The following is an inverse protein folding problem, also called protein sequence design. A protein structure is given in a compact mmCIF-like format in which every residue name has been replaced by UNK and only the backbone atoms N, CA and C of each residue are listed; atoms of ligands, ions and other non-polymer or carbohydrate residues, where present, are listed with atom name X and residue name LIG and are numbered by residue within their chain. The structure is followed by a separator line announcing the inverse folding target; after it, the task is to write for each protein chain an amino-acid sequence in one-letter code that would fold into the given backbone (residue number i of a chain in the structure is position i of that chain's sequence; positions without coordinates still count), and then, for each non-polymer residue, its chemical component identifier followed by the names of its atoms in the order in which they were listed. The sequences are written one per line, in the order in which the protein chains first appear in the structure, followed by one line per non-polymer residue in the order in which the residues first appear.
data_IF_454635783175
#
_entry.id   IF_454635783175
#
_cell.length_a   1.000
_cell.length_b   1.000
_cell.length_c   1.000
_cell.angle_alpha   90.00
_cell.angle_beta   90.00
_cell.angle_gamma   90.00
#
_symmetry.space_group_name_H-M   'P 1'
#
loop_
_entity.id
_entity.type
_entity.pdbx_description
1 polymer ?
#
# COMPACT_ATOMS: atom_id res chain seq x y z
N UNK A 1 18.34 -7.40 8.92
CA UNK A 1 18.05 -6.35 8.09
C UNK A 1 16.90 -5.58 8.04
N UNK A 2 15.64 -5.79 8.64
CA UNK A 2 14.34 -4.51 7.99
C UNK A 2 14.64 -3.92 9.39
N UNK A 3 14.74 -3.56 10.36
CA UNK A 3 15.66 -2.63 11.67
C UNK A 3 16.70 -1.61 10.88
N UNK A 4 17.26 -2.90 10.55
CA UNK A 4 18.71 -1.89 9.75
C UNK A 4 17.94 -0.31 9.07
N UNK A 5 17.53 -0.67 7.89
CA UNK A 5 16.56 -0.15 6.78
C UNK A 5 15.67 1.06 7.47
N UNK A 6 14.80 0.76 8.45
CA UNK A 6 14.47 1.93 9.20
C UNK A 6 15.13 3.07 10.20
N UNK A 7 15.99 2.44 10.61
CA UNK A 7 17.15 2.83 11.55
C UNK A 7 18.30 4.21 10.16
N UNK A 8 18.22 3.51 8.99
CA UNK A 8 18.80 4.32 8.32
C UNK A 8 18.45 5.27 7.84
N UNK A 9 17.12 5.13 7.36
CA UNK A 9 15.74 5.78 6.99
C UNK A 9 15.76 7.12 7.60
N UNK A 10 15.81 7.04 9.22
CA UNK A 10 15.17 7.85 10.44
C UNK A 10 17.05 8.74 10.56
N UNK A 11 18.23 7.85 10.38
CA UNK A 11 19.26 8.81 10.47
C UNK A 11 19.24 9.97 9.42
N UNK A 12 19.19 10.05 8.61
CA UNK A 12 19.18 10.72 7.59
C UNK A 12 17.87 11.89 7.34
N UNK A 13 17.02 11.66 8.25
CA UNK A 13 15.94 12.76 8.29
C UNK A 13 16.20 13.92 9.20
N UNK A 14 15.99 15.08 8.35
CA UNK A 14 16.47 16.11 9.19
C UNK A 14 15.43 16.30 10.40
N UNK A 15 15.05 17.25 11.58
CA UNK A 15 14.53 17.18 12.41
C UNK A 15 13.40 18.09 11.74
N UNK A 16 12.21 17.85 12.15
CA UNK A 16 10.79 18.17 11.68
C UNK A 16 10.73 17.49 10.47
N UNK A 17 11.70 16.72 9.93
CA UNK A 17 10.94 15.46 8.69
C UNK A 17 9.99 14.49 9.04
N UNK A 18 9.95 13.98 7.75
CA UNK A 18 8.73 12.92 7.83
C UNK A 18 9.79 11.57 6.97
N UNK A 19 9.38 10.76 7.58
CA UNK A 19 9.54 9.22 6.58
C UNK A 19 7.94 8.65 6.55
N UNK A 20 8.09 8.62 5.05
CA UNK A 20 6.60 8.08 4.44
C UNK A 20 7.25 6.74 3.72
N UNK A 21 6.09 5.29 4.30
CA UNK A 21 6.63 4.26 3.72
C UNK A 21 4.89 4.33 2.97
N UNK A 22 4.36 3.46 1.69
CA UNK A 22 3.84 3.10 0.92
C UNK A 22 3.65 1.73 0.64
N UNK A 23 2.77 1.09 0.97
CA UNK A 23 2.34 -0.83 0.44
C UNK A 23 1.00 -0.57 0.37
N UNK A 24 0.44 -1.68 -0.30
CA UNK A 24 -0.46 -2.23 -1.13
C UNK A 24 -1.41 -2.52 -0.11
N UNK A 25 -2.56 -2.45 0.51
CA UNK A 25 -3.88 -3.28 1.55
C UNK A 25 -4.80 -3.37 0.15
N UNK A 26 -4.50 -4.64 -0.70
CA UNK A 26 -5.02 -4.70 -1.32
C UNK A 26 -5.25 -4.53 -2.95
N UNK A 27 -5.55 -5.34 -4.36
CA UNK A 27 -5.91 -5.06 -5.01
C UNK A 27 -7.48 -5.78 -5.35
N UNK A 28 -8.53 -5.36 -6.10
CA UNK A 28 -9.49 -5.92 -6.66
C UNK A 28 -10.42 -6.46 -5.47
N UNK A 29 -10.57 -5.57 -4.14
CA UNK A 29 -11.19 -5.80 -2.98
C UNK A 29 -11.64 -4.26 -3.06
N UNK A 30 -12.82 -4.33 -2.12
CA UNK A 30 -13.82 -3.27 -1.85
C UNK A 30 -13.34 -2.67 -0.14
N UNK A 31 -12.21 -3.08 0.40
CA UNK A 31 -11.78 -3.17 1.73
C UNK A 31 -10.51 -2.97 1.95
N UNK A 32 -9.97 -2.33 2.40
CA UNK A 32 -8.18 -2.26 2.78
C UNK A 32 -8.35 -3.40 3.91
N UNK A 33 -6.96 -4.15 3.09
CA UNK A 33 -6.68 -5.39 4.19
C UNK A 33 -5.22 -5.84 3.83
N UNK A 34 -4.09 -6.00 4.40
CA UNK A 34 -3.10 -6.58 4.29
C UNK A 34 -3.12 -7.70 3.01
N UNK A 35 -2.47 -7.93 1.87
CA UNK A 35 -2.64 -9.22 0.91
C UNK A 35 -2.29 -10.55 1.44
N UNK A 36 -1.60 -10.23 2.48
CA UNK A 36 -0.63 -11.53 3.07
C UNK A 36 -0.78 -11.62 4.64
N UNK A 37 -0.44 -12.26 5.53
CA UNK A 37 -0.08 -12.90 6.47
C UNK A 37 1.46 -11.98 7.37
N UNK A 38 2.09 -12.30 6.19
CA UNK A 38 3.56 -11.16 6.43
C UNK A 38 3.49 -10.47 6.59
N UNK A 39 2.64 -9.70 6.05
CA UNK A 39 2.52 -7.92 5.60
C UNK A 39 1.76 -7.50 6.58
N UNK A 40 0.68 -8.52 6.84
CA UNK A 40 0.28 -7.76 8.11
C UNK A 40 0.97 -7.83 9.44
N UNK A 41 1.97 -8.85 9.56
CA UNK A 41 2.54 -8.89 10.62
C UNK A 41 4.13 -7.33 9.92
N UNK A 42 4.61 -7.13 8.91
CA UNK A 42 5.28 -6.22 8.94
C UNK A 42 4.36 -4.84 9.56
N UNK A 43 2.88 -4.51 9.17
CA UNK A 43 2.72 -3.32 9.28
C UNK A 43 2.05 -2.95 10.54
N UNK A 44 1.70 -4.07 11.32
CA UNK A 44 1.85 -4.45 12.59
C UNK A 44 3.29 -3.65 13.63
N UNK A 45 4.32 -4.38 13.01
CA UNK A 45 6.02 -3.76 13.48
C UNK A 45 5.79 -2.64 13.23
N UNK A 46 5.26 -1.70 11.90
CA UNK A 46 5.62 -0.46 11.50
C UNK A 46 4.74 0.43 12.76
N UNK A 47 3.35 -0.47 13.13
CA UNK A 47 3.01 0.38 13.65
C UNK A 47 3.17 0.61 15.35
N UNK A 48 3.42 -0.62 15.67
CA UNK A 48 3.91 -0.55 17.36
C UNK A 48 4.68 -0.33 17.93
N UNK A 49 6.47 -1.21 16.60
CA UNK A 49 7.14 -0.69 17.53
C UNK A 49 8.36 0.49 16.56
N UNK A 50 7.50 0.94 15.72
CA UNK A 50 8.26 1.82 15.03
C UNK A 50 7.44 3.18 15.28
N UNK A 51 6.40 3.03 15.72
CA UNK A 51 5.20 4.08 15.69
C UNK A 51 4.76 5.12 14.61
N UNK A 52 4.72 4.31 13.80
CA UNK A 52 4.47 5.19 12.10
C UNK A 52 2.84 4.78 12.26
N UNK A 53 1.99 5.85 12.08
CA UNK A 53 0.58 6.13 11.87
C UNK A 53 0.16 5.50 10.42
N UNK A 54 -0.52 4.81 10.30
CA UNK A 54 -1.43 4.34 9.12
C UNK A 54 -2.79 5.17 8.97
N UNK A 55 -2.49 5.85 7.98
CA UNK A 55 -3.61 6.28 7.25
C UNK A 55 -3.92 5.28 5.77
N UNK A 56 -5.21 5.21 5.52
CA UNK A 56 -5.87 4.63 4.16
C UNK A 56 -6.35 5.10 3.35
N UNK A 57 -5.91 5.15 1.79
CA UNK A 57 -6.04 5.97 0.88
C UNK A 57 -6.81 4.64 -0.51
N UNK A 58 -8.08 4.89 -0.84
CA UNK A 58 -7.96 4.79 -2.11
C UNK A 58 -7.43 5.07 -3.54
N UNK A 59 -7.18 4.13 -3.65
CA UNK A 59 -5.65 4.28 -4.81
C UNK A 59 -6.35 3.75 -6.45
N UNK A 60 -7.86 3.65 -6.12
CA UNK A 60 -8.18 2.22 -7.92
C UNK A 60 -7.32 3.05 -9.13
N UNK A 61 -7.30 1.95 -9.66
CA UNK A 61 -7.01 2.30 -10.99
C UNK A 61 -8.05 2.81 -12.22
N UNK A 62 -7.81 3.75 -13.28
CA UNK A 62 -9.27 4.09 -13.92
C UNK A 62 -8.15 3.68 -15.17
N UNK A 63 -9.59 2.58 -15.68
CA UNK A 63 -9.16 1.78 -17.15
C UNK A 63 -10.48 2.74 -18.37
N UNK A 64 -10.59 2.51 -19.56
CA UNK A 64 -11.81 2.99 -20.42
C UNK A 64 -12.70 2.01 -20.23
N UNK A 65 -12.80 1.12 -20.48
CA UNK A 65 -13.35 -0.32 -20.31
C UNK A 65 -12.63 -1.36 -19.03
N UNK A 66 -13.91 -1.83 -18.73
CA UNK A 66 -13.25 -3.48 -18.39
C UNK A 66 -12.79 -4.15 -18.82
N UNK A 67 -12.67 -4.31 -20.47
CA UNK A 67 -11.49 -5.10 -21.87
C UNK A 67 -10.23 -4.30 -21.49
N UNK A 68 -9.88 -3.09 -21.34
CA UNK A 68 -8.99 -2.23 -21.27
C UNK A 68 -8.29 -2.79 -19.29
N UNK A 69 -8.99 -2.72 -18.88
CA UNK A 69 -8.36 -3.12 -17.34
C UNK A 69 -7.91 -4.43 -17.44
N UNK A 70 -8.71 -5.73 -18.07
CA UNK A 70 -8.38 -6.66 -18.27
C UNK A 70 -6.87 -7.22 -18.82
N UNK A 71 -6.77 -6.77 -20.06
CA UNK A 71 -5.87 -6.20 -21.06
C UNK A 71 -4.48 -5.90 -20.30
N UNK A 72 -4.75 -4.86 -18.78
CA UNK A 72 -3.42 -4.11 -18.56
C UNK A 72 -3.54 -5.14 -17.14
N UNK A 73 -4.04 -5.35 -16.57
CA UNK A 73 -3.80 -6.12 -15.14
C UNK A 73 -3.89 -7.25 -15.23
N UNK A 74 -4.27 -7.83 -16.25
CA UNK A 74 -3.74 -9.26 -16.07
C UNK A 74 -2.12 -9.58 -16.17
N UNK A 75 -1.49 -9.21 -16.60
CA UNK A 75 0.09 -9.20 -16.51
C UNK A 75 0.91 -8.77 -15.31
N UNK A 76 0.43 -8.29 -14.70
CA UNK A 76 0.65 -7.28 -13.53
C UNK A 76 0.05 -8.32 -12.55
N UNK A 77 -1.17 -9.00 -11.94
CA UNK A 77 -1.61 -9.32 -10.79
C UNK A 77 -2.39 -10.70 -11.35
N UNK A 78 -2.04 -11.03 -12.11
CA UNK A 78 -2.17 -12.64 -12.70
C UNK A 78 -3.88 -12.84 -13.03
N UNK A 79 -4.48 -14.11 -13.66
CA UNK A 79 -5.30 -14.50 -14.33
C UNK A 79 -6.57 -14.69 -12.93
N UNK A 80 -6.39 -14.91 -12.03
CA UNK A 80 -7.57 -14.63 -10.50
C UNK A 80 -8.31 -13.40 -10.69
N UNK A 81 -7.04 -12.01 -11.00
CA UNK A 81 -7.77 -10.84 -10.54
C UNK A 81 -8.54 -10.43 -11.90
N UNK A 82 -7.96 -11.15 -13.26
CA UNK A 82 -8.67 -10.55 -14.16
C UNK A 82 -9.77 -10.90 -14.79
N UNK A 83 -10.18 -12.31 -14.07
CA UNK A 83 -11.46 -12.90 -13.54
C UNK A 83 -12.37 -12.05 -12.99
N UNK A 84 -12.23 -11.51 -12.02
CA UNK A 84 -12.70 -10.73 -11.02
C UNK A 84 -13.21 -9.58 -11.87
N UNK A 85 -12.27 -8.93 -12.79
CA UNK A 85 -12.58 -7.65 -13.27
C UNK A 85 -13.38 -8.07 -14.30
N UNK A 86 -13.64 -9.20 -14.88
CA UNK A 86 -14.42 -9.09 -16.04
C UNK A 86 -16.05 -9.49 -15.29
N UNK A 87 -15.73 -10.94 -14.51
CA UNK A 87 -16.83 -10.85 -13.41
C UNK A 87 -17.84 -9.56 -13.15
N UNK A 88 -17.03 -8.44 -12.65
CA UNK A 88 -17.24 -7.47 -11.48
C UNK A 88 -18.03 -6.35 -13.14
N UNK A 89 -17.28 -6.62 -13.90
CA UNK A 89 -16.97 -5.44 -14.78
C UNK A 89 -16.73 -4.10 -14.91
N UNK A 90 -15.28 -4.29 -13.93
CA UNK A 90 -14.57 -3.19 -13.52
C UNK A 90 -13.76 -2.27 -14.38
N UNK A 91 -14.24 -1.15 -15.17
CA UNK A 91 -13.41 -0.17 -15.63
C UNK A 91 -12.45 0.56 -14.85
N UNK A 92 -12.67 0.41 -13.46
CA UNK A 92 -11.99 1.03 -12.31
C UNK A 92 -12.36 0.19 -10.88
N UNK A 93 -11.08 -0.47 -11.19
CA UNK A 93 -10.43 -1.46 -10.47
C UNK A 93 -10.02 -1.14 -9.12
N UNK A 94 -10.57 -1.85 -8.01
CA UNK A 94 -10.71 -1.12 -6.60
C UNK A 94 -8.83 -1.38 -6.23
N UNK A 95 -8.41 -0.26 -5.44
CA UNK A 95 -6.93 -0.20 -5.13
C UNK A 95 -7.09 0.48 -4.04
N UNK A 96 -6.81 -0.11 -2.93
CA UNK A 96 -6.63 0.40 -1.25
C UNK A 96 -4.19 0.64 -1.00
N UNK A 97 -4.46 1.63 -0.88
CA UNK A 97 -2.73 1.92 -0.68
C UNK A 97 -2.58 2.20 0.65
N UNK A 98 -1.88 1.96 1.50
CA UNK A 98 -1.58 2.03 3.09
C UNK A 98 -0.27 3.12 3.16
N UNK A 99 -0.66 4.17 3.98
CA UNK A 99 0.44 6.00 3.89
C UNK A 99 0.55 5.18 5.38
N UNK A 100 1.86 5.25 5.91
CA UNK A 100 2.62 4.93 7.30
C UNK A 100 3.84 5.95 7.32
N UNK A 101 2.77 6.86 8.27
CA UNK A 101 4.15 8.09 8.71
C UNK A 101 4.41 7.87 9.72
N UNK A 102 5.79 8.69 9.82
CA UNK A 102 6.83 8.78 11.15
C UNK A 102 7.11 10.25 10.95
N UNK A 103 7.41 10.76 11.85
CA UNK A 103 7.69 12.69 12.13
C UNK A 103 9.01 12.20 13.35
N UNK A 104 10.01 13.13 12.73
CA UNK A 104 11.04 13.11 13.32
C UNK A 104 10.79 14.42 14.07
N UNK A 105 11.16 14.87 15.42
CA UNK A 105 11.12 15.49 16.27
C UNK A 105 11.66 17.11 15.25
N UNK A 106 11.19 18.18 16.38
CA UNK A 106 11.66 19.50 15.77
C UNK A 106 13.00 19.84 16.73
N UNK A 107 13.55 20.51 16.12
CA UNK A 107 14.57 21.19 16.64
C UNK A 107 13.94 21.81 18.16
N UNK A 108 14.19 22.32 19.14
CA UNK A 108 13.66 23.12 20.07
C UNK A 108 14.29 24.13 19.97
#
# INVERSE_FOLDING_TARGET
EMHHVLTEMRRVVQPGGQVIIMETLSTGSLEPRPPTPELARYYAWLEGDWGFQRRELQTDYQFATPEDAVAHAEFFFGPELAAAIRANGWARLPEWTGFWRWQAPASS
#
